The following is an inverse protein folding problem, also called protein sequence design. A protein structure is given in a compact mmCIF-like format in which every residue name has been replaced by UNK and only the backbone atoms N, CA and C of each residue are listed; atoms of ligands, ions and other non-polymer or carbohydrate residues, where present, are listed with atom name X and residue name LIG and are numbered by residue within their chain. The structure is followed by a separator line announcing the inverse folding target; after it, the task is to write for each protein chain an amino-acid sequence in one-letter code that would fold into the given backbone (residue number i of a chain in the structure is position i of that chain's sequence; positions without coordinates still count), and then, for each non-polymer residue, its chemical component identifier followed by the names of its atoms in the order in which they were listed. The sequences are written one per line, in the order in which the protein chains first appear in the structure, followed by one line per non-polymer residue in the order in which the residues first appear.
data_IF_130935295442
#
_entry.id   IF_130935295442
#
_cell.length_a   1.000
_cell.length_b   1.000
_cell.length_c   1.000
_cell.angle_alpha   90.00
_cell.angle_beta   90.00
_cell.angle_gamma   90.00
#
_symmetry.space_group_name_H-M   'P 1'
#
loop_
_entity.id
_entity.type
_entity.pdbx_description
1 polymer ?
#
# COMPACT_ATOMS: atom_id res chain seq x y z
N UNK A 1 4.80 -45.21 2.13
CA UNK A 1 3.53 -44.09 1.97
C UNK A 1 4.62 -43.07 2.74
N UNK A 2 5.11 -41.71 1.85
CA UNK A 2 5.89 -41.20 2.26
C UNK A 2 5.30 -39.66 1.91
N UNK A 3 4.43 -39.01 3.62
CA UNK A 3 3.58 -38.14 3.09
C UNK A 3 4.40 -36.71 3.32
N UNK A 4 4.72 -36.83 2.45
CA UNK A 4 5.83 -35.20 2.18
C UNK A 4 4.57 -34.18 2.62
N UNK A 5 4.95 -32.89 3.80
CA UNK A 5 3.87 -32.36 4.00
C UNK A 5 4.78 -30.51 2.79
N UNK A 6 3.24 -30.16 1.92
CA UNK A 6 3.64 -29.21 1.12
C UNK A 6 4.17 -28.38 2.13
N UNK A 7 5.43 -28.03 2.12
CA UNK A 7 5.72 -26.31 2.27
C UNK A 7 6.20 -25.43 1.06
N UNK A 8 4.61 -25.02 1.17
CA UNK A 8 4.28 -23.74 0.83
C UNK A 8 5.11 -22.53 2.09
N UNK A 9 5.83 -21.58 1.08
CA UNK A 9 6.61 -20.63 1.55
C UNK A 9 5.53 -19.68 2.08
N UNK A 10 5.09 -20.01 3.55
CA UNK A 10 4.29 -18.52 4.28
C UNK A 10 5.73 -17.79 4.62
N UNK A 11 6.10 -16.99 3.68
CA UNK A 11 7.31 -15.84 4.59
C UNK A 11 6.52 -15.51 4.80
N UNK A 12 7.17 -14.20 6.11
CA UNK A 12 6.67 -13.72 6.54
C UNK A 12 6.58 -11.88 6.15
N UNK A 13 5.37 -11.20 6.06
CA UNK A 13 5.45 -10.72 4.86
C UNK A 13 6.39 -9.56 4.84
N UNK A 14 7.42 -9.62 3.97
CA UNK A 14 8.61 -8.73 4.23
C UNK A 14 8.28 -7.35 3.81
N UNK A 15 8.25 -6.68 4.49
CA UNK A 15 8.19 -4.91 4.24
C UNK A 15 9.51 -4.96 2.82
N UNK A 16 8.73 -3.95 1.89
CA UNK A 16 9.75 -3.46 1.14
C UNK A 16 11.22 -2.96 1.65
N UNK A 17 12.13 -3.72 1.50
CA UNK A 17 13.56 -3.46 2.03
C UNK A 17 14.37 -2.36 1.13
N UNK A 18 13.76 -2.05 -0.15
CA UNK A 18 13.96 -0.64 -0.68
C UNK A 18 13.92 0.49 -0.71
N UNK A 19 14.18 1.52 0.10
CA UNK A 19 13.44 2.83 -0.06
C UNK A 19 12.56 3.37 -1.61
N UNK A 20 11.38 3.84 -1.20
CA UNK A 20 10.53 4.82 -2.11
C UNK A 20 11.04 5.30 -3.01
N UNK A 21 10.54 5.75 -4.54
CA UNK A 21 11.11 6.98 -5.41
C UNK A 21 11.28 7.79 -4.54
N UNK A 22 12.22 8.65 -4.38
CA UNK A 22 12.38 10.15 -3.25
C UNK A 22 11.65 11.36 -4.12
N UNK A 23 11.21 11.06 -5.12
CA UNK A 23 10.22 11.76 -6.06
C UNK A 23 8.77 11.52 -5.80
N UNK A 24 8.24 12.82 -5.06
CA UNK A 24 6.69 12.69 -5.35
C UNK A 24 6.57 12.72 -6.48
N UNK A 25 5.45 11.59 -6.65
CA UNK A 25 4.79 11.65 -8.49
C UNK A 25 3.98 13.00 -8.25
N UNK A 26 3.60 13.38 -9.47
CA UNK A 26 2.64 14.53 -9.70
C UNK A 26 1.37 13.65 -9.45
N UNK A 27 0.39 14.76 -8.48
CA UNK A 27 -1.42 13.97 -7.69
C UNK A 27 -1.61 14.09 -9.53
N UNK A 28 -2.01 12.68 -9.42
CA UNK A 28 -3.08 12.81 -10.44
C UNK A 28 -4.30 13.31 -10.99
N UNK A 29 -4.66 14.35 -11.67
CA UNK A 29 -5.44 15.24 -11.95
C UNK A 29 -6.90 14.52 -11.67
N UNK A 30 -7.41 14.04 -10.25
CA UNK A 30 -8.58 13.06 -10.31
C UNK A 30 -9.08 11.91 -11.53
N UNK A 31 -7.90 10.98 -10.96
CA UNK A 31 -8.52 9.79 -11.67
C UNK A 31 -10.03 9.36 -11.35
N UNK A 32 -11.28 9.86 -11.97
CA UNK A 32 -12.43 9.27 -11.74
C UNK A 32 -13.04 8.49 -11.10
N UNK A 33 -11.75 7.30 -10.80
CA UNK A 33 -12.24 6.22 -10.27
C UNK A 33 -12.70 6.58 -8.76
N UNK A 34 -13.49 6.76 -7.67
CA UNK A 34 -13.95 7.26 -6.42
C UNK A 34 -12.55 6.26 -5.64
N UNK A 35 -11.83 6.50 -4.56
CA UNK A 35 -11.00 5.68 -3.96
C UNK A 35 -11.71 4.25 -3.72
N UNK A 36 -12.18 3.62 -4.03
CA UNK A 36 -12.63 2.31 -4.13
C UNK A 36 -11.80 1.10 -3.52
N UNK A 37 -12.58 0.50 -2.54
CA UNK A 37 -11.07 -0.77 -1.70
C UNK A 37 -11.10 -1.77 -3.04
N UNK A 38 -11.39 -1.64 -4.14
CA UNK A 38 -11.45 -2.51 -5.63
C UNK A 38 -10.00 -1.73 -6.19
N UNK A 39 -10.03 -0.57 -6.73
CA UNK A 39 -9.05 0.08 -6.69
C UNK A 39 -7.70 -0.05 -6.65
N UNK A 40 -7.29 0.09 -4.98
CA UNK A 40 -6.30 -0.10 -3.93
C UNK A 40 -5.68 -1.10 -4.12
N UNK A 41 -6.90 -2.35 -4.15
CA UNK A 41 -6.32 -3.80 -4.16
C UNK A 41 -6.12 -4.33 -5.35
N UNK A 42 -5.64 -3.46 -6.48
CA UNK A 42 -4.60 -3.80 -8.03
C UNK A 42 -3.74 -3.26 -7.35
N UNK A 43 -3.20 -2.09 -6.21
CA UNK A 43 -1.67 -1.91 -6.00
C UNK A 43 -1.37 -2.71 -5.03
N UNK A 44 -1.79 -3.69 -4.49
CA UNK A 44 -1.14 -4.62 -3.36
C UNK A 44 -0.05 -4.98 -3.63
N UNK A 45 0.70 -5.17 -2.99
CA UNK A 45 2.18 -5.37 -2.95
C UNK A 45 3.14 -4.71 -3.31
N UNK A 46 2.44 -3.27 -4.20
CA UNK A 46 3.24 -2.35 -4.92
C UNK A 46 3.92 -0.93 -4.11
N UNK A 47 4.68 -0.20 -4.37
CA UNK A 47 4.81 0.96 -3.88
C UNK A 47 4.06 1.68 -4.61
N UNK A 48 2.88 2.25 -3.13
CA UNK A 48 1.60 3.28 -3.61
C UNK A 48 2.00 5.04 -2.71
N UNK A 49 1.89 5.73 -3.05
CA UNK A 49 1.86 7.15 -3.47
C UNK A 49 1.01 7.53 -3.07
N UNK A 50 0.12 7.70 -1.31
CA UNK A 50 -1.11 7.90 -1.28
C UNK A 50 -0.94 9.77 -0.61
N UNK A 51 -2.08 10.46 -1.38
CA UNK A 51 -2.17 11.95 -0.96
C UNK A 51 -3.41 12.06 -0.19
N UNK A 52 -3.56 11.87 1.34
CA UNK A 52 -4.68 11.84 1.72
C UNK A 52 -5.73 13.15 1.86
N UNK A 53 -6.53 13.34 1.94
CA UNK A 53 -7.45 14.72 2.18
C UNK A 53 -7.55 15.71 2.84
N UNK A 54 -6.41 15.67 3.97
CA UNK A 54 -5.93 16.56 4.20
C UNK A 54 -4.54 16.17 5.13
N UNK A 55 -3.51 16.85 4.87
CA UNK A 55 -1.87 16.59 5.10
C UNK A 55 -1.00 16.50 3.68
N UNK A 56 0.22 15.79 4.41
CA UNK A 56 1.61 15.64 3.36
C UNK A 56 0.46 14.12 2.53
N UNK A 57 1.64 14.12 1.53
CA UNK A 57 1.19 13.24 0.95
C UNK A 57 2.60 11.94 1.38
N UNK A 58 2.20 10.53 1.59
CA UNK A 58 3.19 9.65 1.53
C UNK A 58 3.15 8.20 1.25
N UNK A 59 4.33 7.82 1.04
CA UNK A 59 4.86 7.10 0.80
C UNK A 59 3.94 5.49 1.50
N UNK A 60 3.37 4.56 0.84
CA UNK A 60 2.82 3.42 1.43
C UNK A 60 2.49 2.16 0.81
N UNK A 61 2.69 0.79 1.38
CA UNK A 61 3.09 -0.70 0.74
C UNK A 61 1.65 -1.39 1.39
N UNK A 62 0.73 -1.21 0.36
CA UNK A 62 -0.62 -1.98 1.02
C UNK A 62 -0.22 -3.59 0.98
N UNK A 63 -0.43 -4.08 1.96
CA UNK A 63 -0.47 -5.35 1.88
C UNK A 63 -1.61 -6.22 2.37
N UNK A 64 -2.69 -5.67 2.62
CA UNK A 64 -4.11 -6.18 3.08
C UNK A 64 -5.03 -4.98 2.54
N UNK A 65 -6.07 -5.14 2.03
CA UNK A 65 -7.10 -4.30 1.69
C UNK A 65 -8.72 -4.74 2.56
N UNK A 66 -9.28 -4.29 2.70
CA UNK A 66 -10.25 -4.54 3.78
C UNK A 66 -11.68 -3.27 2.67
N UNK A 67 -12.70 -3.73 3.60
CA UNK A 67 -14.06 -3.00 2.79
C UNK A 67 -13.88 -1.66 2.84
N UNK A 68 -13.32 -0.98 3.84
CA UNK A 68 -12.85 0.19 4.18
C UNK A 68 -12.07 0.91 4.51
N UNK A 69 -10.98 0.05 4.73
CA UNK A 69 -9.56 0.23 5.63
C UNK A 69 -8.67 -0.48 4.83
N UNK A 70 -7.42 0.16 4.78
CA UNK A 70 -6.29 -0.25 3.86
C UNK A 70 -5.04 -0.94 5.33
N UNK A 71 -4.37 -1.59 5.19
CA UNK A 71 -3.25 -1.99 6.04
C UNK A 71 -2.25 -2.29 5.28
N UNK A 72 -0.81 -2.32 5.89
CA UNK A 72 0.49 -2.60 4.84
C UNK A 72 1.24 -1.30 6.35
N UNK A 73 2.56 -1.60 5.08
CA UNK A 73 4.26 -0.69 5.48
C UNK A 73 3.60 1.10 5.17
N UNK A 74 3.89 2.03 5.85
CA UNK A 74 4.14 3.44 5.69
C UNK A 74 5.61 3.71 6.29
N UNK A 75 6.14 4.44 4.74
CA UNK A 75 7.25 5.14 4.67
C UNK A 75 7.16 6.32 6.13
N UNK A 76 7.88 6.38 6.61
CA UNK A 76 8.68 7.38 7.53
C UNK A 76 9.76 7.97 6.96
N UNK A 77 9.98 7.76 5.92
CA UNK A 77 11.61 8.63 5.88
C UNK A 77 12.86 7.89 5.78
N UNK A 78 12.59 7.16 6.71
CA UNK A 78 13.89 6.25 7.46
C UNK A 78 13.18 4.67 7.04
N UNK A 79 12.46 4.26 7.57
CA UNK A 79 11.79 3.02 7.54
C UNK A 79 10.36 2.37 6.97
N UNK A 80 10.15 1.14 6.62
CA UNK A 80 8.89 1.13 6.88
C UNK A 80 7.89 0.69 8.08
N UNK A 81 6.78 1.27 7.99
CA UNK A 81 6.17 1.02 9.65
C UNK A 81 4.98 0.63 9.20
N UNK A 82 4.74 -1.05 9.87
CA UNK A 82 3.32 -1.15 9.88
C UNK A 82 2.29 -0.24 10.19
N UNK A 83 1.51 -0.42 9.32
CA UNK A 83 0.33 0.83 9.62
C UNK A 83 -1.04 0.43 8.81
N UNK A 84 -2.04 0.99 9.40
CA UNK A 84 -3.64 1.17 8.68
C UNK A 84 -4.29 2.46 8.69
N UNK A 85 -5.29 2.58 7.70
CA UNK A 85 -5.92 4.45 7.70
C UNK A 85 -6.64 3.56 6.60
N UNK A 86 -8.41 4.72 7.25
CA UNK A 86 -9.37 4.31 6.25
C UNK A 86 -9.08 5.16 5.02
N UNK A 87 -9.93 4.20 3.75
CA UNK A 87 -10.10 4.43 2.46
C UNK A 87 -10.35 5.77 2.24
N UNK A 88 -11.21 6.47 2.93
CA UNK A 88 -12.20 7.12 2.85
C UNK A 88 -11.15 8.78 3.09
N UNK A 89 -10.21 8.50 3.60
CA UNK A 89 -9.07 9.90 4.02
C UNK A 89 -8.75 9.58 3.07
N UNK A 90 -8.36 9.19 1.89
CA UNK A 90 -7.68 9.09 0.80
C UNK A 90 -8.12 9.94 -0.23
N UNK A 91 -7.75 11.22 -0.94
CA UNK A 91 -7.72 11.91 -2.24
C UNK A 91 -7.82 11.21 -3.35
N UNK A 92 -6.34 10.94 -3.50
CA UNK A 92 -5.85 10.52 -4.50
C UNK A 92 -4.71 9.13 -3.59
N UNK A 93 -4.05 8.39 -5.40
CA UNK A 93 -2.98 7.35 -4.91
C UNK A 93 -2.85 6.68 -6.54
N UNK A 94 -1.95 6.40 -6.61
CA UNK A 94 -0.74 5.93 -7.59
C UNK A 94 0.32 5.42 -7.11
N UNK A 95 -0.33 3.68 -7.64
CA UNK A 95 0.76 2.72 -7.24
C UNK A 95 1.79 2.84 -8.62
N UNK A 96 3.21 2.01 -8.20
CA UNK A 96 4.42 2.28 -9.26
C UNK A 96 4.58 0.30 -9.22
#
# INVERSE_FOLDING_TARGET
MAFMPPQGPQGPQQAPTSPPPQATPQKPVATTFAVDPGAISGCLFRNTFIWPRFGMGFWFFPTFVGRTSVAGFRWTGRRWVYSGFDLRSIESFTCF
#
